data_IF_417216354243
#
_entry.id   IF_417216354243
#
_cell.length_a   1.000
_cell.length_b   1.000
_cell.length_c   1.000
_cell.angle_alpha   90.00
_cell.angle_beta   90.00
_cell.angle_gamma   90.00
#
_symmetry.space_group_name_H-M   'P 1'
#
loop_
_entity.id
_entity.type
_entity.pdbx_description
1 polymer ?
#
# COMPACT_ATOMS: atom_id res chain seq x y z
N UNK A 1 14.25 -22.38 22.99
CA UNK A 1 15.05 -20.47 23.33
C UNK A 1 13.97 -19.85 21.65
N UNK A 2 12.98 -19.65 22.91
CA UNK A 2 11.87 -18.58 21.72
C UNK A 2 12.28 -17.10 21.87
N UNK A 3 13.57 -16.70 20.79
CA UNK A 3 13.21 -15.18 20.57
C UNK A 3 12.22 -14.75 20.45
N UNK A 4 11.89 -13.60 21.10
CA UNK A 4 10.93 -13.09 21.16
C UNK A 4 11.35 -11.96 20.40
N UNK A 5 10.60 -11.37 19.43
CA UNK A 5 11.59 -10.31 18.71
C UNK A 5 10.67 -8.88 19.69
N UNK A 6 12.13 -8.31 19.95
CA UNK A 6 12.28 -7.07 20.76
C UNK A 6 10.89 -5.80 20.58
N UNK A 7 10.00 -6.41 21.20
CA UNK A 7 8.91 -5.04 21.38
C UNK A 7 9.49 -3.93 21.87
N UNK A 8 10.42 -3.42 21.90
CA UNK A 8 11.25 -1.87 21.87
C UNK A 8 9.97 -0.89 21.25
N UNK A 9 9.88 -0.09 21.40
CA UNK A 9 8.70 1.04 20.84
C UNK A 9 9.76 2.00 20.12
N UNK A 10 10.00 1.71 18.87
CA UNK A 10 11.14 2.14 17.62
C UNK A 10 10.32 3.92 17.57
N UNK A 11 11.01 4.93 18.33
CA UNK A 11 10.51 6.52 18.56
C UNK A 11 10.74 6.81 16.80
N UNK A 12 8.87 6.96 16.53
CA UNK A 12 8.58 6.98 14.98
C UNK A 12 9.67 8.91 14.90
N UNK A 13 9.97 8.59 13.13
CA UNK A 13 10.53 10.00 13.06
C UNK A 13 9.49 10.86 12.66
N UNK A 14 9.78 12.23 12.78
CA UNK A 14 8.68 13.26 12.51
C UNK A 14 7.70 13.14 10.98
N UNK A 15 8.69 12.62 9.80
CA UNK A 15 8.07 12.02 8.74
C UNK A 15 7.07 11.03 9.43
N UNK A 16 7.15 9.43 10.29
CA UNK A 16 6.12 8.98 9.97
C UNK A 16 5.10 9.65 11.10
N UNK A 17 5.12 10.42 12.06
CA UNK A 17 4.23 11.12 12.74
C UNK A 17 3.38 11.94 11.62
N UNK A 18 3.69 12.42 10.88
CA UNK A 18 3.18 13.38 10.05
C UNK A 18 2.12 12.88 9.10
N UNK A 19 3.34 11.56 8.06
CA UNK A 19 2.27 10.86 7.54
C UNK A 19 1.44 9.81 7.75
N UNK A 20 1.69 9.37 8.83
CA UNK A 20 1.43 8.01 9.38
C UNK A 20 2.16 6.92 9.22
N UNK A 21 2.21 5.87 10.37
CA UNK A 21 2.99 4.96 10.48
C UNK A 21 2.57 3.68 9.45
N UNK A 22 3.24 3.13 8.85
CA UNK A 22 3.41 1.56 8.00
C UNK A 22 2.36 1.01 8.84
N UNK A 23 2.15 0.71 9.98
CA UNK A 23 1.81 -0.45 10.58
C UNK A 23 0.31 -0.21 10.85
N UNK A 24 -0.12 1.08 10.81
CA UNK A 24 -1.26 1.32 11.35
C UNK A 24 -1.99 2.50 10.21
N UNK A 25 -1.56 3.24 9.00
CA UNK A 25 -2.04 3.73 8.55
C UNK A 25 -2.35 2.91 6.88
N UNK A 26 -3.00 2.57 6.25
CA UNK A 26 -2.81 2.60 5.06
C UNK A 26 -2.20 2.85 3.93
N UNK A 27 -1.76 2.88 3.05
CA UNK A 27 -0.68 3.27 2.00
C UNK A 27 -1.92 4.64 1.11
N UNK A 28 -3.28 4.52 1.58
CA UNK A 28 -3.98 5.39 0.40
C UNK A 28 -3.95 6.78 1.42
N UNK A 29 -4.41 6.31 2.76
CA UNK A 29 -4.31 7.30 3.94
C UNK A 29 -2.92 8.42 3.99
N UNK A 30 -1.66 7.49 4.38
CA UNK A 30 -0.80 8.20 4.12
C UNK A 30 -0.09 8.96 2.43
N UNK A 31 -0.59 8.75 1.37
CA UNK A 31 -0.90 9.10 -0.04
C UNK A 31 -1.17 10.74 0.16
N UNK A 32 -2.46 10.52 0.84
CA UNK A 32 -3.70 11.76 1.10
C UNK A 32 -3.13 12.36 2.29
N UNK A 33 -2.46 11.80 3.46
CA UNK A 33 -1.82 13.24 4.40
C UNK A 33 -0.34 13.53 3.48
N UNK A 34 0.30 12.78 2.43
CA UNK A 34 1.65 13.51 1.75
C UNK A 34 1.01 14.89 0.94
N UNK A 35 0.20 14.46 0.03
CA UNK A 35 -0.84 15.20 -0.66
C UNK A 35 -1.06 16.38 0.10
N UNK A 36 -1.97 15.95 0.91
CA UNK A 36 -2.50 17.66 1.82
C UNK A 36 -1.39 18.12 2.48
N UNK A 37 -0.52 17.68 2.91
CA UNK A 37 0.90 18.83 3.37
C UNK A 37 1.54 19.47 2.27
N UNK A 38 1.93 18.66 1.23
CA UNK A 38 2.13 19.63 0.03
C UNK A 38 1.23 20.82 -0.41
N UNK A 39 -0.02 20.71 -0.60
CA UNK A 39 -1.02 21.42 -0.65
C UNK A 39 -0.87 22.49 0.46
N UNK A 40 -0.93 22.22 1.53
CA UNK A 40 -0.63 23.59 2.89
C UNK A 40 0.74 24.02 2.54
N UNK A 41 1.79 23.71 2.16
CA UNK A 41 3.31 23.91 2.05
C UNK A 41 2.90 24.88 1.18
N UNK A 42 2.09 24.81 -0.50
CA UNK A 42 1.81 25.60 -1.40
C UNK A 42 0.96 26.68 -1.04
N UNK A 43 -0.25 26.67 -0.81
CA UNK A 43 -1.19 27.31 -0.45
C UNK A 43 -0.54 28.43 0.56
N UNK A 44 0.00 28.23 1.48
CA UNK A 44 1.06 28.92 2.40
C UNK A 44 1.67 29.72 1.69
N UNK A 45 2.91 28.78 0.80
CA UNK A 45 3.77 29.66 -0.03
C UNK A 45 3.19 30.82 -0.76
N UNK A 46 2.26 30.40 -1.14
CA UNK A 46 1.42 31.11 -2.20
C UNK A 46 0.77 32.65 -1.78
N UNK A 47 0.06 32.30 -0.74
CA UNK A 47 -0.66 33.10 0.27
C UNK A 47 0.79 34.46 0.69
N UNK A 48 1.92 33.83 1.09
CA UNK A 48 3.32 35.01 1.06
C UNK A 48 3.64 35.33 0.18
N UNK A 49 3.66 35.11 -1.20
CA UNK A 49 4.35 35.50 -1.97
C UNK A 49 3.05 36.75 -2.81
N UNK A 50 2.14 36.44 -2.54
CA UNK A 50 0.70 37.05 -3.14
C UNK A 50 0.89 38.55 -2.25
N UNK A 51 0.97 38.15 -0.69
CA UNK A 51 1.31 39.57 0.02
C UNK A 51 2.35 40.42 -0.07
N UNK A 52 3.59 39.68 -0.39
CA UNK A 52 4.79 40.91 -0.89
C UNK A 52 5.01 40.73 -2.17
N UNK A 53 3.89 40.54 -3.06
CA UNK A 53 3.90 40.60 -4.98
C UNK A 53 2.66 41.89 -4.84
N UNK A 54 2.03 42.45 -3.72
CA UNK A 54 0.89 43.30 -3.46
C UNK A 54 -0.32 42.74 -4.38
N UNK A 55 -0.32 41.93 -4.24
CA UNK A 55 -1.47 40.92 -4.94
C UNK A 55 -3.21 41.68 -4.45
N UNK A 56 -3.87 42.03 -5.06
CA UNK A 56 -5.23 41.91 -4.68
C UNK A 56 -5.84 41.32 -3.34
N UNK A 57 -6.70 41.96 -2.32
CA UNK A 57 -6.62 40.91 -1.23
C UNK A 57 -7.86 39.62 -1.70
N UNK A 58 -8.54 40.04 -2.71
CA UNK A 58 -8.70 38.34 -3.30
C UNK A 58 -7.66 37.23 -3.15
N UNK A 59 -7.10 36.97 -4.19
CA UNK A 59 -6.09 36.26 -4.55
C UNK A 59 -5.46 36.17 -3.12
N UNK A 60 -5.25 36.90 -2.03
CA UNK A 60 -4.56 36.41 -1.14
C UNK A 60 -5.51 35.74 -0.26
N UNK A 61 -6.46 35.76 0.15
CA UNK A 61 -7.48 35.34 0.77
C UNK A 61 -8.29 33.59 0.32
N UNK A 62 -8.13 33.91 -1.11
CA UNK A 62 -8.44 32.03 -2.34
C UNK A 62 -7.21 31.45 -1.66
N UNK A 63 -5.90 32.15 -1.38
CA UNK A 63 -4.56 31.17 -1.13
C UNK A 63 -5.10 30.75 0.32
N UNK A 64 -4.95 31.63 1.16
CA UNK A 64 -5.54 31.47 2.35
C UNK A 64 -6.69 30.46 3.01
N UNK A 65 -7.54 30.81 2.64
CA UNK A 65 -8.53 29.49 2.76
C UNK A 65 -8.58 27.79 1.89
N UNK A 66 -7.46 28.30 0.85
CA UNK A 66 -6.76 27.02 0.36
C UNK A 66 -6.00 26.19 1.32
N UNK A 67 -5.56 26.89 1.20
CA UNK A 67 -4.63 26.04 2.62
C UNK A 67 -4.88 25.77 4.30
N UNK A 68 -5.87 26.87 4.91
CA UNK A 68 -6.94 26.35 5.80
C UNK A 68 -7.71 24.69 5.59
N UNK A 69 -8.35 24.85 4.26
CA UNK A 69 -9.21 23.84 4.47
C UNK A 69 -8.45 22.40 3.84
N UNK A 70 -6.92 22.74 3.90
CA UNK A 70 -6.23 21.63 2.95
C UNK A 70 -5.67 21.48 4.63
N UNK A 71 -5.64 22.04 5.87
CA UNK A 71 -5.17 22.06 7.14
C UNK A 71 -6.06 21.37 7.94
N UNK A 72 -7.14 21.78 7.73
CA UNK A 72 -8.79 21.17 8.56
C UNK A 72 -8.95 19.48 8.36
N UNK A 73 -8.72 19.09 6.43
CA UNK A 73 -8.59 17.89 6.13
C UNK A 73 -7.54 17.01 6.23
N UNK A 74 -6.26 17.66 6.35
CA UNK A 74 -4.90 16.74 7.05
C UNK A 74 -5.29 16.83 8.22
N UNK A 75 -5.92 17.15 9.32
CA UNK A 75 -6.02 17.05 10.67
C UNK A 75 -7.10 16.01 11.13
N UNK A 76 -8.25 16.14 10.29
CA UNK A 76 -9.35 15.31 10.14
C UNK A 76 -8.79 14.06 9.58
N UNK A 77 -7.84 13.97 8.97
CA UNK A 77 -7.55 12.60 8.16
C UNK A 77 -6.29 11.65 9.46
N UNK A 78 -5.74 13.01 10.12
CA UNK A 78 -4.53 12.24 11.19
C UNK A 78 -5.83 11.51 12.69
N UNK A 79 -6.77 12.52 12.78
CA UNK A 79 -7.39 12.07 14.13
C UNK A 79 -8.56 11.23 14.22
N UNK A 80 -9.19 10.79 12.91
CA UNK A 80 -9.98 10.16 12.88
C UNK A 80 -10.35 9.36 11.67
N UNK A 81 -8.51 8.73 11.01
CA UNK A 81 -8.22 8.13 10.10
C UNK A 81 -9.69 7.42 8.66
N UNK A 82 -10.23 8.59 8.86
CA UNK A 82 -11.53 8.69 7.81
C UNK A 82 -11.08 8.95 6.25
N UNK A 83 -9.78 8.83 5.79
CA UNK A 83 -9.16 9.27 4.60
C UNK A 83 -10.35 8.42 2.98
N UNK A 84 -11.24 7.53 3.35
CA UNK A 84 -12.16 7.32 2.52
C UNK A 84 -13.30 8.07 2.04
N UNK A 85 -13.60 8.92 2.65
CA UNK A 85 -14.63 9.74 3.35
C UNK A 85 -14.39 11.46 2.99
N UNK A 86 -12.85 11.82 2.87
CA UNK A 86 -12.34 13.20 2.92
C UNK A 86 -11.61 12.92 1.91
N UNK A 87 -11.65 11.84 0.83
CA UNK A 87 -10.72 12.19 -0.21
C UNK A 87 -11.90 12.96 -1.55
N UNK A 88 -13.13 12.13 -1.56
CA UNK A 88 -13.78 12.91 -2.27
C UNK A 88 -14.27 14.56 -2.11
N UNK A 89 -14.48 15.04 -1.07
CA UNK A 89 -15.02 16.15 -0.69
C UNK A 89 -13.65 17.26 -0.41
N UNK A 90 -12.23 16.71 -0.19
CA UNK A 90 -11.45 17.96 -0.42
C UNK A 90 -10.96 18.09 -2.03
N UNK A 91 -11.39 17.25 -3.38
CA UNK A 91 -11.32 17.33 -4.70
C UNK A 91 -12.47 18.36 -4.87
N UNK A 92 -13.82 17.86 -4.52
CA UNK A 92 -14.39 19.27 -4.79
C UNK A 92 -14.26 20.43 -4.11
N UNK A 93 -13.38 20.32 -2.97
CA UNK A 93 -13.91 21.95 -2.45
C UNK A 93 -12.71 22.41 -3.64
N UNK A 94 -11.62 21.71 -3.93
CA UNK A 94 -10.45 22.64 -4.79
C UNK A 94 -10.67 23.10 -5.87
N UNK A 95 -11.73 21.75 -6.55
CA UNK A 95 -12.49 22.31 -7.93
C UNK A 95 -13.17 23.53 -7.58
N UNK A 96 -14.00 23.83 -7.15
CA UNK A 96 -14.93 25.07 -6.50
C UNK A 96 -14.27 26.35 -6.33
N UNK A 97 -12.81 25.95 -5.47
CA UNK A 97 -11.96 27.11 -5.64
C UNK A 97 -10.94 27.48 -6.80
N UNK A 98 -10.65 26.18 -7.46
CA UNK A 98 -10.07 26.63 -9.14
C UNK A 98 -11.01 27.24 -10.12
N UNK A 99 -12.34 26.92 -10.27
CA UNK A 99 -13.08 27.32 -10.95
C UNK A 99 -13.21 28.88 -10.42
N UNK A 100 -13.56 29.36 -9.31
CA UNK A 100 -13.71 30.55 -8.56
C UNK A 100 -12.53 32.11 -9.38
N UNK A 101 -11.21 30.81 -9.03
CA UNK A 101 -9.63 31.49 -9.28
C UNK A 101 -10.22 31.62 -10.54
N UNK A 102 -10.22 30.71 -11.53
CA UNK A 102 -10.83 31.15 -13.16
C UNK A 102 -11.13 32.50 -13.50
N UNK A 103 -12.23 32.87 -12.90
CA UNK A 103 -12.92 34.08 -13.04
C UNK A 103 -12.21 34.96 -12.40
N UNK A 104 -11.53 35.00 -11.45
CA UNK A 104 -11.01 36.28 -10.37
C UNK A 104 -9.70 36.56 -10.81
N UNK A 105 -8.92 35.45 -11.87
CA UNK A 105 -7.43 35.38 -12.27
C UNK A 105 -7.11 35.99 -13.64
N UNK A 106 -8.17 36.12 -14.64
CA UNK A 106 -7.78 36.35 -15.94
C UNK A 106 -7.87 34.67 -16.67
N UNK A 107 -8.30 34.55 -16.19
CA UNK A 107 -9.29 33.09 -17.01
C UNK A 107 -7.60 31.94 -17.43
N UNK A 108 -7.97 31.58 -18.68
CA UNK A 108 -6.57 30.87 -19.63
C UNK A 108 -5.92 31.70 -19.80
N UNK A 109 -5.46 33.63 -19.58
CA UNK A 109 -4.45 34.07 -19.69
C UNK A 109 -3.49 33.93 -18.47
N UNK A 110 -4.07 33.62 -17.19
CA UNK A 110 -3.96 33.65 -16.06
C UNK A 110 -2.83 32.58 -15.68
N UNK A 111 -2.65 32.27 -14.33
CA UNK A 111 -1.84 30.99 -13.80
C UNK A 111 -3.07 29.91 -13.03
N UNK A 112 -4.62 29.85 -13.53
CA UNK A 112 -4.83 29.24 -13.03
C UNK A 112 -5.08 27.99 -14.01
N UNK A 113 -4.90 28.05 -15.20
CA UNK A 113 -4.56 26.46 -15.67
C UNK A 113 -4.08 25.54 -15.44
N UNK A 114 -2.52 26.29 -14.38
CA UNK A 114 -1.40 25.08 -14.31
C UNK A 114 -2.29 24.49 -13.09
N UNK A 115 -2.74 25.19 -12.17
CA UNK A 115 -3.72 23.78 -10.75
C UNK A 115 -4.52 23.78 -11.29
N UNK A 116 -5.08 23.57 -12.34
CA UNK A 116 -6.18 22.21 -12.76
C UNK A 116 -5.44 21.05 -12.83
N UNK A 117 -4.21 21.41 -14.22
CA UNK A 117 -3.19 20.36 -13.70
C UNK A 117 -2.70 19.79 -12.79
N UNK A 118 -2.28 20.31 -11.51
CA UNK A 118 -2.01 19.42 -10.28
C UNK A 118 -3.26 19.07 -9.89
N UNK A 119 -4.64 19.39 -9.63
CA UNK A 119 -5.55 19.19 -9.61
C UNK A 119 -5.98 17.55 -10.36
N UNK A 120 -5.83 17.31 -10.91
CA UNK A 120 -6.03 15.98 -12.23
C UNK A 120 -4.98 15.39 -11.78
N UNK A 121 -3.62 15.46 -11.85
CA UNK A 121 -2.76 14.71 -10.74
C UNK A 121 -3.21 14.48 -9.69
N UNK A 122 -3.34 15.23 -8.93
CA UNK A 122 -4.11 14.77 -7.47
C UNK A 122 -5.47 13.92 -7.54
N UNK A 123 -6.28 13.81 -7.82
CA UNK A 123 -7.37 13.59 -8.12
C UNK A 123 -7.23 12.13 -8.84
N UNK A 124 -6.32 11.32 -9.72
CA UNK A 124 -6.19 10.91 -10.23
C UNK A 124 -5.27 9.44 -9.29
N UNK A 125 -5.06 10.37 -8.56
CA UNK A 125 -3.79 9.49 -7.36
C UNK A 125 -4.82 9.85 -6.04
N UNK A 126 -5.60 9.92 -5.78
CA UNK A 126 -6.09 9.96 -4.28
C UNK A 126 -8.03 9.00 -4.79
N UNK A 127 -8.35 9.03 -5.94
CA UNK A 127 -9.33 8.64 -6.44
C UNK A 127 -9.08 7.63 -7.21
N UNK A 128 -10.19 5.74 -6.35
CA UNK A 128 -9.70 5.05 -7.27
C UNK A 128 -11.01 4.64 -8.33
N UNK A 129 -10.53 3.47 -9.09
CA UNK A 129 -11.53 3.08 -10.27
C UNK A 129 -12.85 2.74 -9.36
N UNK A 130 -13.84 2.96 -9.80
CA UNK A 130 -14.38 3.43 -11.06
C UNK A 130 -14.16 5.19 -10.19
N UNK A 131 -14.62 5.66 -9.75
CA UNK A 131 -15.16 6.94 -9.62
C UNK A 131 -14.00 7.85 -9.86
N UNK A 132 -12.80 7.70 -10.12
CA UNK A 132 -11.86 8.13 -10.97
C UNK A 132 -12.21 8.43 -12.34
N UNK A 133 -12.96 7.80 -12.65
CA UNK A 133 -13.07 8.18 -14.55
C UNK A 133 -14.05 9.19 -14.49
N UNK A 134 -15.25 9.01 -13.47
CA UNK A 134 -16.59 10.28 -13.58
C UNK A 134 -15.63 11.25 -12.97
N UNK A 135 -14.95 11.58 -12.29
CA UNK A 135 -14.34 12.33 -11.60
C UNK A 135 -13.30 12.91 -12.39
N UNK A 136 -12.73 12.88 -13.34
CA UNK A 136 -12.18 13.08 -14.21
C UNK A 136 -12.67 13.59 -15.64
N UNK A 137 -13.89 12.69 -15.91
CA UNK A 137 -14.92 13.45 -17.01
C UNK A 137 -16.12 14.79 -15.97
N UNK A 138 -15.66 14.71 -15.10
CA UNK A 138 -16.64 16.30 -14.75
C UNK A 138 -15.83 17.13 -14.52
N UNK A 139 -14.10 17.32 -13.58
CA UNK A 139 -13.96 18.07 -13.88
C UNK A 139 -13.27 18.29 -15.35
N UNK A 140 -13.11 17.82 -16.47
CA UNK A 140 -13.12 18.51 -17.73
C UNK A 140 -14.10 18.75 -18.17
N UNK A 141 -15.74 18.32 -17.94
CA UNK A 141 -16.62 19.07 -18.24
C UNK A 141 -16.57 20.49 -17.47
N UNK A 142 -15.89 20.87 -16.16
CA UNK A 142 -16.32 22.07 -15.58
C UNK A 142 -14.98 22.92 -16.63
N UNK A 143 -14.33 22.35 -16.42
CA UNK A 143 -13.04 23.13 -17.33
C UNK A 143 -13.51 23.35 -18.57
N UNK A 144 -14.25 22.43 -19.43
CA UNK A 144 -14.97 23.11 -20.94
C UNK A 144 -15.92 24.18 -20.93
N UNK A 145 -16.45 23.69 -19.17
CA UNK A 145 -17.73 25.80 -19.20
C UNK A 145 -16.79 26.57 -19.25
N UNK A 146 -15.89 26.78 -18.37
CA UNK A 146 -14.68 27.52 -17.63
C UNK A 146 -15.03 28.06 -19.09
N UNK A 147 -14.15 27.86 -19.45
CA UNK A 147 -13.74 27.95 -21.49
C UNK A 147 -14.91 28.10 -22.11
N UNK A 148 -16.04 27.94 -22.41
CA UNK A 148 -17.36 28.62 -23.16
C UNK A 148 -17.73 29.90 -22.35
N UNK A 149 -17.80 30.05 -20.65
CA UNK A 149 -18.42 30.69 -20.27
C UNK A 149 -16.94 32.08 -20.89
N UNK A 150 -15.61 32.02 -20.43
CA UNK A 150 -14.65 32.83 -20.95
C UNK A 150 -14.80 33.44 -22.50
N UNK A 151 -15.48 32.77 -23.14
CA UNK A 151 -15.90 33.04 -24.76
C UNK A 151 -17.02 33.56 -25.09
N UNK A 152 -18.13 33.37 -24.16
CA UNK A 152 -19.28 34.02 -24.41
C UNK A 152 -19.92 35.11 -23.31
N UNK A 153 -19.10 35.29 -22.70
CA UNK A 153 -18.94 36.58 -21.40
C UNK A 153 -17.60 36.91 -20.90
N UNK A 154 -16.72 37.04 -21.67
CA UNK A 154 -15.80 37.83 -21.14
C UNK A 154 -15.49 38.96 -20.07
N UNK A 155 -16.84 39.45 -20.25
CA UNK A 155 -17.25 40.58 -18.89
C UNK A 155 -17.18 40.03 -17.74
N UNK A 156 -17.48 38.82 -17.57
CA UNK A 156 -17.27 37.99 -16.15
C UNK A 156 -16.00 37.63 -15.56
N UNK A 157 -14.87 37.64 -16.56
CA UNK A 157 -13.24 37.54 -15.89
C UNK A 157 -12.63 38.64 -15.66
N UNK A 158 -12.49 38.89 -14.20
CA UNK A 158 -11.48 40.07 -13.97
C UNK A 158 -10.27 40.08 -14.47
N UNK A 159 -9.51 40.93 -15.20
CA UNK A 159 -8.13 41.43 -15.22
C UNK A 159 -7.40 41.16 -14.11
N UNK A 160 -6.25 41.14 -14.57
CA UNK A 160 -4.64 41.34 -14.03
C UNK A 160 -4.93 42.98 -13.77
N UNK A 161 -4.03 43.76 -12.85
CA UNK A 161 -4.20 44.76 -11.87
C UNK A 161 -3.27 45.79 -13.66
N UNK A 162 -1.90 44.86 -14.11
CA UNK A 162 -0.95 45.48 -15.21
C UNK A 162 -0.35 44.00 -15.72
N UNK A 163 -0.34 44.13 -17.21
CA UNK A 163 0.45 42.81 -17.96
C UNK A 163 2.09 42.63 -17.28
N UNK A 164 2.83 43.52 -16.45
CA UNK A 164 3.98 43.05 -15.85
C UNK A 164 3.57 42.06 -14.51
N UNK A 165 2.48 42.67 -13.85
CA UNK A 165 2.09 41.99 -12.78
C UNK A 165 1.74 40.06 -13.20
N UNK A 166 0.82 40.11 -14.57
CA UNK A 166 0.96 38.88 -14.64
C UNK A 166 1.86 38.28 -15.04
N UNK A 167 2.80 39.02 -16.13
CA UNK A 167 3.89 37.70 -16.20
C UNK A 167 4.92 37.36 -15.05
N UNK A 168 4.70 38.27 -14.12
CA UNK A 168 5.86 37.91 -12.39
C UNK A 168 4.93 37.09 -11.98
N UNK A 169 3.42 36.78 -11.72
CA UNK A 169 2.88 36.00 -11.27
C UNK A 169 2.22 34.42 -11.86
N UNK A 170 2.63 34.50 -13.42
CA UNK A 170 2.05 33.08 -13.65
C UNK A 170 3.56 32.64 -14.24
N UNK A 171 4.94 33.77 -14.22
CA UNK A 171 6.12 32.83 -14.40
C UNK A 171 6.77 31.78 -13.29
N UNK A 172 6.32 32.91 -12.42
CA UNK A 172 6.47 32.04 -10.50
C UNK A 172 5.60 30.89 -10.27
N UNK A 173 4.29 31.11 -10.97
CA UNK A 173 3.07 29.91 -10.72
C UNK A 173 3.49 28.56 -11.51
N UNK A 174 4.25 28.87 -12.95
CA UNK A 174 4.86 27.62 -13.84
C UNK A 174 6.23 26.99 -12.70
N UNK A 175 6.58 27.78 -12.33
CA UNK A 175 8.71 26.99 -11.49
C UNK A 175 7.06 26.46 -10.58
N UNK A 176 6.90 27.07 -10.08
CA UNK A 176 5.72 26.41 -8.42
C UNK A 176 5.30 25.20 -8.68
N UNK A 177 4.29 25.21 -10.07
CA UNK A 177 3.73 23.95 -10.40
C UNK A 177 4.41 22.64 -10.51
N UNK A 178 5.37 23.42 -11.14
CA UNK A 178 6.41 22.23 -11.82
C UNK A 178 7.16 21.26 -11.38
N UNK A 179 7.96 22.17 -9.99
CA UNK A 179 8.32 21.59 -8.89
C UNK A 179 7.34 20.59 -7.87
N UNK A 180 6.05 21.21 -8.22
CA UNK A 180 5.00 20.46 -6.97
C UNK A 180 4.53 19.32 -7.64
N UNK A 181 4.07 19.39 -8.93
CA UNK A 181 3.69 18.37 -9.71
C UNK A 181 4.88 16.76 -9.77
N UNK A 182 6.22 17.46 -9.65
CA UNK A 182 7.15 16.58 -9.88
C UNK A 182 7.37 16.01 -8.44
N UNK A 183 7.31 17.04 -7.28
CA UNK A 183 7.15 16.44 -5.78
C UNK A 183 6.43 15.73 -5.34
N UNK A 184 5.29 16.26 -5.74
CA UNK A 184 3.95 14.97 -5.84
C UNK A 184 3.86 13.63 -6.47
N UNK A 185 3.97 13.53 -7.65
CA UNK A 185 4.37 12.32 -8.07
C UNK A 185 5.29 11.22 -8.00
N UNK A 186 6.48 12.21 -7.52
CA UNK A 186 8.22 11.74 -6.59
C UNK A 186 7.73 10.87 -5.53
N UNK A 187 7.25 11.53 -4.47
CA UNK A 187 6.64 11.20 -2.88
C UNK A 187 5.33 9.94 -3.37
N UNK A 188 4.64 10.08 -4.00
CA UNK A 188 3.26 9.07 -4.54
C UNK A 188 4.41 7.54 -4.73
N UNK A 189 4.88 8.07 -5.99
CA UNK A 189 5.50 6.76 -6.30
C UNK A 189 6.62 6.33 -4.98
N UNK A 190 7.58 7.30 -4.49
CA UNK A 190 8.26 6.74 -3.49
C UNK A 190 7.55 5.77 -2.36
N UNK A 191 6.74 5.96 -2.06
CA UNK A 191 5.89 5.92 -1.07
C UNK A 191 4.86 4.07 -1.67
N UNK A 192 4.39 3.94 -2.80
CA UNK A 192 4.27 2.79 -3.68
C UNK A 192 5.32 2.06 -3.54
N UNK A 193 6.68 2.43 -3.85
CA UNK A 193 7.54 1.44 -3.78
C UNK A 193 7.83 1.00 -3.17
N UNK A 194 7.88 1.56 -1.95
CA UNK A 194 8.04 1.23 -0.11
C UNK A 194 6.93 -0.09 -0.07
N UNK A 195 6.11 0.44 -0.18
CA UNK A 195 4.52 -0.78 -0.27
C UNK A 195 4.76 -1.96 -0.99
N UNK A 196 5.28 -1.95 -2.22
CA UNK A 196 5.57 -3.17 -2.99
C UNK A 196 6.70 -4.09 -2.51
N UNK A 197 7.60 -3.21 -1.88
CA UNK A 197 9.01 -4.14 -1.41
C UNK A 197 8.82 -4.67 -0.04
N UNK A 198 7.37 -4.17 0.56
CA UNK A 198 7.10 -5.09 1.85
C UNK A 198 6.34 -6.10 1.47
N UNK A 199 5.50 -5.89 0.31
CA UNK A 199 4.52 -7.02 0.01
C UNK A 199 5.43 -7.85 -0.68
N UNK A 200 5.91 -7.84 -0.90
CA UNK A 200 7.15 -9.10 -1.83
C UNK A 200 7.65 -9.80 -0.42
N UNK A 201 8.60 -8.90 0.74
CA UNK A 201 8.98 -9.37 1.70
C UNK A 201 8.34 -10.49 2.62
N UNK A 202 7.23 -10.00 2.80
CA UNK A 202 5.73 -10.72 3.28
C UNK A 202 5.71 -11.66 2.87
N UNK A 203 5.53 -11.96 1.20
CA UNK A 203 5.30 -13.46 0.19
C UNK A 203 6.19 -14.22 0.40
N UNK A 204 7.76 -13.64 0.50
CA UNK A 204 9.15 -14.30 0.44
C UNK A 204 9.00 -15.24 2.15
N UNK A 205 8.50 -14.29 3.15
CA UNK A 205 8.36 -15.06 3.94
C UNK A 205 7.36 -16.06 4.62
N UNK A 206 6.45 -15.69 3.98
CA UNK A 206 5.36 -16.67 3.81
C UNK A 206 5.59 -17.87 2.64
N UNK A 207 6.33 -18.07 2.02
CA UNK A 207 7.15 -19.38 0.95
C UNK A 207 7.72 -19.80 2.31
N UNK A 208 9.19 -19.37 2.76
CA UNK A 208 9.57 -20.05 4.28
C UNK A 208 9.31 -20.80 4.96
N UNK A 209 7.94 -19.98 5.51
CA UNK A 209 7.21 -20.96 6.88
C UNK A 209 7.02 -21.90 6.40
N UNK A 210 6.45 -22.10 4.81
CA UNK A 210 5.25 -23.30 4.11
C UNK A 210 5.81 -24.22 3.90
N UNK A 211 7.73 -23.59 3.46
CA UNK A 211 8.58 -24.96 3.52
C UNK A 211 8.96 -25.36 4.87
N UNK A 212 8.99 -24.69 5.56
CA UNK A 212 9.45 -25.26 7.12
C UNK A 212 8.75 -26.05 7.56
N UNK A 213 7.26 -25.46 7.57
CA UNK A 213 6.20 -26.19 8.15
C UNK A 213 6.17 -27.77 7.68
N UNK A 214 6.51 -27.93 6.35
CA UNK A 214 6.39 -29.10 5.12
C UNK A 214 7.27 -29.93 5.68
N UNK A 215 9.00 -29.30 6.08
CA UNK A 215 9.58 -30.11 6.34
C UNK A 215 8.90 -30.58 7.99
N UNK A 216 8.92 -29.88 8.56
CA UNK A 216 8.44 -30.26 10.02
C UNK A 216 7.20 -31.38 9.95
N UNK A 217 6.50 -31.61 9.47
CA UNK A 217 5.25 -32.40 8.74
C UNK A 217 5.96 -33.75 8.18
N UNK A 218 7.00 -33.86 7.56
CA UNK A 218 7.77 -34.94 6.80
C UNK A 218 8.76 -35.26 7.89
N UNK A 219 9.03 -34.82 8.50
CA UNK A 219 10.17 -35.18 9.73
C UNK A 219 9.55 -36.13 10.98
N UNK A 220 7.91 -35.72 10.96
CA UNK A 220 6.75 -35.97 11.99
C UNK A 220 6.58 -37.22 11.34
N UNK A 221 6.17 -37.19 10.07
CA UNK A 221 5.89 -38.78 9.71
C UNK A 221 7.10 -39.89 9.61
N UNK A 222 8.26 -39.44 9.50
CA UNK A 222 9.55 -40.23 9.41
C UNK A 222 9.60 -41.05 11.10
N UNK A 223 9.49 -40.12 11.75
CA UNK A 223 9.35 -40.49 13.38
C UNK A 223 8.28 -41.36 13.84
N UNK A 224 7.07 -40.85 13.35
CA UNK A 224 5.72 -41.56 13.21
C UNK A 224 6.45 -43.15 12.27
N UNK A 225 6.89 -43.30 11.57
CA UNK A 225 7.91 -45.25 10.71
C UNK A 225 8.66 -45.37 11.87
N UNK A 226 9.29 -45.06 12.96
CA UNK A 226 10.02 -45.34 13.95
C UNK A 226 9.08 -46.31 14.63
N UNK A 227 9.00 -47.57 14.71
CA UNK A 227 8.82 -49.03 15.68
C UNK A 227 9.70 -48.99 16.63
N UNK A 228 9.33 -49.03 17.66
CA UNK A 228 10.35 -49.03 19.12
C UNK A 228 10.19 -50.88 19.19
N UNK A 229 11.52 -50.99 18.96
CA UNK A 229 11.67 -52.82 19.03
C UNK A 229 12.13 -53.06 20.35
N UNK A 230 12.07 -54.20 20.84
CA UNK A 230 12.82 -54.86 22.27
C UNK A 230 13.98 -55.45 21.52
N UNK A 231 14.92 -55.02 22.85
CA UNK A 231 16.60 -55.36 21.68
C UNK A 231 16.45 -56.68 22.16
N UNK A 232 15.82 -57.47 22.84
CA UNK A 232 16.02 -58.68 23.17
C UNK A 232 14.92 -60.16 22.38
N UNK A 233 13.80 -59.65 22.58
CA UNK A 233 12.91 -60.72 22.15
C UNK A 233 12.14 -59.89 20.53
N UNK A 234 12.74 -58.77 20.23
CA UNK A 234 12.11 -58.36 18.92
C UNK A 234 10.94 -58.02 18.82
N UNK A 235 9.98 -57.94 19.02
CA UNK A 235 8.36 -57.40 19.64
C UNK A 235 8.83 -56.19 19.60
N UNK A 236 7.27 -55.40 18.44
CA UNK A 236 6.76 -54.03 18.28
C UNK A 236 6.49 -53.59 19.78
N UNK A 237 6.54 -52.07 20.30
CA UNK A 237 5.49 -51.81 21.25
C UNK A 237 4.62 -51.10 20.45
N UNK A 238 3.30 -51.62 20.66
CA UNK A 238 2.31 -49.91 20.24
C UNK A 238 2.15 -49.28 20.83
N UNK A 239 1.29 -48.28 20.24
CA UNK A 239 0.32 -46.45 21.04
C UNK A 239 0.27 -47.14 22.28
N UNK A 240 -0.62 -48.35 22.68
CA UNK A 240 -1.16 -48.82 23.79
C UNK A 240 -0.55 -49.51 24.52
N UNK A 241 1.14 -49.19 24.63
CA UNK A 241 2.70 -49.77 25.28
C UNK A 241 1.81 -51.80 25.24
N UNK A 242 1.67 -51.75 24.55
CA UNK A 242 1.19 -53.54 24.38
C UNK A 242 2.44 -54.02 23.78
N UNK A 243 2.84 -55.13 23.89
CA UNK A 243 3.94 -55.83 22.80
C UNK A 243 3.69 -57.12 21.96
N UNK A 244 3.74 -56.54 20.17
CA UNK A 244 3.27 -57.30 19.65
C UNK A 244 4.83 -58.45 18.89
N UNK A 245 4.16 -59.15 18.07
CA UNK A 245 4.89 -59.99 17.25
C UNK A 245 5.26 -59.27 15.96
N UNK A 246 6.63 -59.07 15.55
CA UNK A 246 6.64 -58.51 14.43
C UNK A 246 5.28 -58.41 13.02
N UNK A 247 5.32 -60.05 12.57
CA UNK A 247 4.33 -60.01 11.64
C UNK A 247 2.97 -59.61 12.68
N UNK A 248 2.59 -59.89 13.45
CA UNK A 248 1.08 -59.72 14.12
C UNK A 248 0.50 -58.14 13.64
N UNK A 249 1.98 -57.41 14.00
CA UNK A 249 1.92 -55.52 14.32
C UNK A 249 1.75 -55.09 12.31
N UNK A 250 3.01 -55.71 11.55
CA UNK A 250 2.65 -55.34 10.44
C UNK A 250 1.55 -56.02 9.66
N UNK A 251 1.26 -57.09 9.89
CA UNK A 251 -0.15 -57.27 9.27
C UNK A 251 -1.13 -56.96 9.64
N UNK A 252 -1.69 -56.04 10.76
CA UNK A 252 -2.82 -55.47 11.27
C UNK A 252 -2.42 -53.59 10.80
N UNK A 253 -0.97 -53.29 10.43
CA UNK A 253 -0.76 -51.84 10.71
C UNK A 253 -0.09 -52.04 8.90
N UNK A 254 -0.43 -52.67 8.47
CA UNK A 254 -0.22 -52.25 6.79
C UNK A 254 -1.25 -53.11 6.03
N UNK A 255 -0.80 -53.47 4.49
CA UNK A 255 -1.34 -54.51 3.41
C UNK A 255 -0.67 -55.33 2.95
N UNK A 256 0.57 -55.76 4.22
CA UNK A 256 1.50 -56.77 3.85
C UNK A 256 1.10 -58.43 4.30
N UNK A 257 1.56 -59.39 4.00
CA UNK A 257 1.17 -60.57 4.25
C UNK A 257 2.58 -61.71 3.83
N UNK A 258 2.50 -61.83 5.34
CA UNK A 258 3.39 -62.89 5.85
C UNK A 258 3.18 -64.29 4.54
N UNK A 259 4.67 -64.67 4.15
CA UNK A 259 4.51 -66.18 4.04
C UNK A 259 5.61 -67.24 4.55
N UNK A 260 5.36 -68.49 4.91
CA UNK A 260 6.78 -68.99 5.74
C UNK A 260 7.21 -69.74 4.41
N UNK A 261 8.45 -69.01 4.27
CA UNK A 261 9.50 -69.98 3.40
C UNK A 261 10.88 -70.34 3.81
N UNK A 262 11.37 -71.21 4.17
CA UNK A 262 12.97 -71.17 4.44
C UNK A 262 13.96 -70.80 2.99
N UNK A 263 15.08 -69.96 3.84
CA UNK A 263 15.94 -68.96 2.90
C UNK A 263 17.14 -70.26 2.62
N UNK A 264 17.95 -70.39 1.35
CA UNK A 264 18.83 -71.51 0.71
C UNK A 264 19.91 -71.74 1.83
N UNK A 265 19.98 -70.54 3.02
CA UNK A 265 20.87 -71.06 4.26
C UNK A 265 19.96 -71.90 5.19
N UNK A 266 18.80 -71.85 5.73
CA UNK A 266 18.48 -72.38 6.57
C UNK A 266 17.98 -73.99 6.12
N UNK A 267 17.06 -73.58 4.72
CA UNK A 267 17.10 -75.25 4.00
C UNK A 267 18.07 -75.91 4.45
N UNK A 268 19.63 -75.62 3.66
CA UNK A 268 20.85 -76.81 3.40
C UNK A 268 20.61 -77.00 4.59
N UNK A 269 20.78 -76.01 5.85
CA UNK A 269 21.55 -76.38 7.24
C UNK A 269 20.39 -77.10 7.94
N UNK A 270 19.42 -77.36 7.78
CA UNK A 270 18.26 -77.81 8.34
C UNK A 270 17.54 -78.83 7.70
N UNK A 271 17.34 -79.12 6.35
CA UNK A 271 17.06 -79.89 5.22
C UNK A 271 18.02 -80.64 4.34
N UNK A 272 19.69 -81.09 4.69
CA UNK A 272 20.48 -81.23 4.12
C UNK A 272 19.66 -81.86 2.99
N UNK A 273 19.52 -83.33 3.33
CA UNK A 273 19.39 -84.29 2.70
C UNK A 273 18.43 -83.90 1.79
N UNK A 274 17.27 -82.74 1.49
CA UNK A 274 16.59 -82.29 0.64
C UNK A 274 16.80 -81.36 -0.74
N UNK A 275 18.23 -80.51 -0.17
CA UNK A 275 18.75 -79.17 -0.66
C UNK A 275 19.39 -79.21 -1.93
N UNK A 276 20.23 -81.05 -1.87
CA UNK A 276 21.07 -81.20 -3.48
C UNK A 276 20.28 -82.17 -4.13
N UNK A 277 19.27 -81.81 -4.41
CA UNK A 277 18.98 -82.41 -5.69
C UNK A 277 18.59 -81.71 -7.45
#
# INVERSE_FOLDING_TARGET
MTDSPDLHPKKLSIMEKLVGDEKTHSLENRVFNLISLLVIFIGTSTAVLNFFLGNPVREIMLSAISAIAALVFYVASIRYYYDRYLRTPIVVFFLIILSVAWLTNQGLQGNTPLFFIILFTASTILLRFPYNALWLSLSFIVVLLLLTTEWAKPELILPYLSESHRQIDVSVSIILSLIFNAAMVHLVVKEYQKERLRSEKLYQQTLHDKETLQQALANIKVLEGILPVCSFCKKIRDENNEWHAVEDYISSHSKAAFSHSYCPECAQKHFPDYYDK
#
